data_IF_651816744033
#
_entry.id   IF_651816744033
#
_cell.length_a   1.000
_cell.length_b   1.000
_cell.length_c   1.000
_cell.angle_alpha   90.00
_cell.angle_beta   90.00
_cell.angle_gamma   90.00
#
_symmetry.space_group_name_H-M   'P 1'
#
loop_
_entity.id
_entity.type
_entity.pdbx_description
1 polymer ?
#
# COMPACT_ATOMS: atom_id res chain seq x y z
N UNK A 1 16.78 13.59 -10.21
CA UNK A 1 17.81 12.59 -11.04
C UNK A 1 17.97 13.53 -12.69
N UNK A 2 19.32 12.89 -12.95
CA UNK A 2 19.88 13.58 -14.32
C UNK A 2 19.67 12.82 -15.28
N UNK A 3 19.18 12.98 -16.34
CA UNK A 3 18.94 12.22 -17.76
C UNK A 3 20.01 12.32 -18.51
N UNK A 4 20.50 11.98 -19.06
CA UNK A 4 21.57 12.28 -19.93
C UNK A 4 22.47 14.08 -19.90
N UNK A 5 22.54 14.10 -18.21
CA UNK A 5 22.86 15.07 -17.82
C UNK A 5 22.04 16.26 -17.52
N UNK A 6 21.02 16.11 -17.91
CA UNK A 6 19.83 17.00 -17.74
C UNK A 6 18.53 16.78 -16.70
N UNK A 7 18.51 17.77 -16.29
CA UNK A 7 17.79 17.97 -14.69
C UNK A 7 16.12 17.98 -15.13
N UNK A 8 16.17 18.54 -16.11
CA UNK A 8 14.93 18.88 -16.93
C UNK A 8 14.16 18.47 -18.39
N UNK A 9 13.28 17.59 -19.09
CA UNK A 9 13.70 17.30 -20.80
C UNK A 9 12.04 17.21 -20.33
N UNK A 10 11.62 17.32 -22.24
CA UNK A 10 10.47 16.99 -22.72
C UNK A 10 10.67 15.64 -23.48
N UNK A 11 9.45 14.73 -23.21
CA UNK A 11 9.06 13.52 -24.21
C UNK A 11 7.91 13.83 -25.37
N UNK A 12 7.67 13.84 -26.27
CA UNK A 12 6.33 13.45 -26.91
C UNK A 12 5.70 12.14 -26.83
N UNK A 13 4.53 11.39 -26.90
CA UNK A 13 4.00 10.34 -26.43
C UNK A 13 2.86 10.45 -27.50
N UNK A 14 2.97 9.37 -28.16
CA UNK A 14 1.82 9.70 -29.42
C UNK A 14 0.94 8.14 -29.90
N UNK A 15 -0.32 7.95 -28.67
CA UNK A 15 -0.89 7.08 -28.95
C UNK A 15 -1.35 6.28 -30.23
N UNK A 16 -1.37 4.67 -30.00
CA UNK A 16 -1.45 3.60 -31.15
C UNK A 16 -2.60 2.95 -30.66
N UNK A 17 -4.03 3.28 -31.21
CA UNK A 17 -4.67 2.39 -30.33
C UNK A 17 -4.96 0.70 -31.07
N UNK A 18 -4.53 -0.31 -30.57
CA UNK A 18 -5.49 -1.48 -31.56
C UNK A 18 -6.66 -1.74 -32.16
N UNK A 19 -7.14 -2.14 -32.90
CA UNK A 19 -8.59 -2.67 -33.75
C UNK A 19 -9.39 -2.99 -32.10
N UNK A 20 -8.75 -3.60 -31.31
CA UNK A 20 -9.55 -3.85 -30.19
C UNK A 20 -8.81 -2.86 -28.88
N UNK A 21 -10.14 -2.23 -28.96
CA UNK A 21 -9.81 -0.34 -27.91
C UNK A 21 -9.35 -1.03 -26.55
N UNK A 22 -9.24 -1.85 -26.25
CA UNK A 22 -8.78 -2.50 -25.17
C UNK A 22 -7.64 -2.21 -24.50
N UNK A 23 -6.27 -1.97 -24.99
CA UNK A 23 -5.04 -1.55 -24.89
C UNK A 23 -4.87 -0.48 -25.87
N UNK A 24 -3.13 -0.08 -25.36
CA UNK A 24 -2.48 1.24 -26.19
C UNK A 24 -1.64 1.05 -25.95
N UNK A 25 -0.70 1.36 -27.35
CA UNK A 25 0.78 1.46 -27.24
C UNK A 25 1.10 2.73 -27.72
N UNK A 26 2.30 3.41 -27.01
CA UNK A 26 2.79 4.35 -27.72
C UNK A 26 4.00 4.54 -28.47
N UNK A 27 3.77 5.47 -29.21
CA UNK A 27 5.49 6.57 -29.95
C UNK A 27 5.74 7.13 -29.14
N UNK A 28 7.21 7.59 -29.13
CA UNK A 28 8.07 7.90 -28.07
C UNK A 28 9.19 8.98 -28.85
N UNK A 29 9.20 9.78 -28.81
CA UNK A 29 10.24 10.85 -29.08
C UNK A 29 10.74 11.89 -28.04
N UNK A 30 11.74 11.92 -28.11
CA UNK A 30 12.55 12.84 -27.06
C UNK A 30 13.96 13.14 -27.51
N UNK A 31 14.46 14.33 -27.03
CA UNK A 31 16.08 14.71 -27.67
C UNK A 31 16.79 15.25 -26.15
N UNK A 32 18.00 14.39 -26.34
CA UNK A 32 18.81 14.69 -25.60
C UNK A 32 20.30 15.59 -25.71
N UNK A 33 20.34 16.43 -24.71
CA UNK A 33 22.07 16.73 -25.51
C UNK A 33 23.28 16.35 -24.09
N UNK A 34 24.16 15.51 -24.88
CA UNK A 34 24.94 15.27 -24.42
C UNK A 34 26.30 15.20 -24.68
N UNK A 35 27.13 16.24 -23.67
CA UNK A 35 28.47 16.29 -23.97
C UNK A 35 28.23 17.59 -25.38
N UNK A 36 27.56 18.16 -25.58
CA UNK A 36 27.40 19.26 -26.87
C UNK A 36 27.07 18.00 -28.03
N UNK A 37 26.30 16.82 -27.84
CA UNK A 37 25.80 16.31 -28.89
C UNK A 37 24.70 15.78 -29.00
N UNK A 38 23.60 15.90 -29.82
CA UNK A 38 22.20 15.82 -29.45
C UNK A 38 21.83 14.23 -29.80
N UNK A 39 21.10 13.65 -29.07
CA UNK A 39 20.97 12.65 -29.05
C UNK A 39 19.31 12.18 -29.17
N UNK A 40 18.52 11.59 -30.41
CA UNK A 40 17.44 11.52 -30.80
C UNK A 40 16.72 10.17 -29.92
N UNK A 41 15.82 10.02 -29.03
CA UNK A 41 15.16 8.76 -28.51
C UNK A 41 14.06 8.35 -29.06
N UNK A 42 14.37 7.31 -29.68
CA UNK A 42 12.41 7.24 -31.15
C UNK A 42 12.15 6.15 -30.37
N UNK A 43 10.80 5.95 -29.83
CA UNK A 43 10.55 4.77 -29.92
C UNK A 43 9.18 4.51 -30.92
N UNK A 44 8.90 3.12 -31.96
CA UNK A 44 7.82 3.07 -32.86
C UNK A 44 7.47 2.10 -32.45
N UNK A 45 6.23 1.18 -32.63
CA UNK A 45 6.16 0.53 -32.71
C UNK A 45 6.29 -0.56 -31.92
N UNK A 46 7.08 -0.10 -30.02
CA UNK A 46 7.28 -1.01 -29.80
C UNK A 46 8.95 -1.08 -29.88
N UNK A 47 9.47 -0.54 -30.82
CA UNK A 47 11.04 -0.62 -31.22
C UNK A 47 11.55 0.58 -31.09
N UNK A 48 13.00 0.38 -30.57
CA UNK A 48 13.68 1.61 -29.78
C UNK A 48 14.82 2.37 -30.49
N UNK A 49 15.06 3.11 -30.84
CA UNK A 49 16.37 3.67 -31.48
C UNK A 49 16.59 4.80 -31.02
N UNK A 50 18.07 5.14 -31.11
CA UNK A 50 18.87 6.11 -30.51
C UNK A 50 19.68 6.27 -31.89
N UNK A 51 19.68 8.08 -31.67
CA UNK A 51 19.92 8.65 -33.12
C UNK A 51 20.93 9.99 -32.77
N UNK A 52 22.00 9.66 -33.90
CA UNK A 52 22.89 10.75 -33.43
C UNK A 52 22.88 12.05 -34.44
N UNK A 53 22.40 13.06 -34.76
CA UNK A 53 22.13 14.13 -36.29
C UNK A 53 23.42 14.46 -36.32
N UNK A 54 23.55 14.65 -37.67
CA UNK A 54 24.62 14.98 -38.72
C UNK A 54 25.15 16.65 -38.35
N UNK A 55 25.89 17.08 -37.34
CA UNK A 55 26.46 18.57 -37.38
C UNK A 55 26.39 18.99 -38.95
N UNK A 56 25.98 20.36 -39.58
CA UNK A 56 26.36 20.44 -40.78
C UNK A 56 27.21 21.05 -41.53
N UNK A 57 28.30 20.68 -40.64
CA UNK A 57 29.62 21.18 -40.85
C UNK A 57 30.83 20.65 -40.56
N UNK A 58 30.71 18.82 -40.28
CA UNK A 58 31.85 18.01 -40.30
C UNK A 58 31.42 16.18 -40.55
N UNK A 59 31.56 16.03 -41.24
CA UNK A 59 31.60 13.95 -42.19
C UNK A 59 31.11 13.14 -41.01
N UNK A 60 30.12 13.52 -40.14
CA UNK A 60 29.19 12.38 -38.96
C UNK A 60 28.29 12.34 -39.80
N UNK A 61 28.32 10.81 -40.36
CA UNK A 61 27.27 10.30 -41.14
C UNK A 61 26.25 10.16 -39.79
N UNK A 62 24.60 10.20 -39.99
CA UNK A 62 23.79 10.27 -38.88
C UNK A 62 23.90 8.11 -38.52
N UNK A 63 23.94 7.72 -36.83
CA UNK A 63 23.87 6.81 -36.55
C UNK A 63 22.49 6.89 -36.26
N UNK A 64 22.21 5.33 -36.49
CA UNK A 64 21.41 4.37 -35.84
C UNK A 64 21.66 3.80 -35.19
N UNK A 65 21.00 3.23 -33.95
CA UNK A 65 21.39 2.08 -32.90
C UNK A 65 19.83 1.75 -32.33
N UNK A 66 20.33 0.58 -32.72
CA UNK A 66 18.81 -0.41 -31.78
C UNK A 66 18.93 -0.48 -30.34
N UNK A 67 18.21 -0.32 -29.72
CA UNK A 67 17.82 -0.54 -28.04
C UNK A 67 17.56 -1.82 -27.87
N UNK A 68 18.34 -2.95 -27.01
CA UNK A 68 17.42 -4.01 -26.92
C UNK A 68 16.85 -3.93 -25.74
N UNK A 69 16.30 -3.25 -25.04
CA UNK A 69 15.99 -3.01 -24.09
C UNK A 69 14.77 -1.36 -23.88
N UNK A 70 13.92 -1.02 -22.99
CA UNK A 70 14.08 0.47 -22.88
C UNK A 70 15.12 0.67 -21.79
N UNK A 71 15.46 2.15 -22.06
CA UNK A 71 16.70 2.69 -21.13
C UNK A 71 16.28 3.06 -20.06
N UNK A 72 16.84 2.43 -18.60
CA UNK A 72 16.67 2.08 -17.14
C UNK A 72 17.14 3.47 -17.14
N UNK A 73 17.56 4.24 -18.04
CA UNK A 73 17.72 6.28 -17.35
C UNK A 73 16.36 6.73 -17.92
N UNK A 74 15.57 6.54 -18.73
CA UNK A 74 13.87 6.92 -19.08
C UNK A 74 13.43 6.26 -18.69
N UNK A 75 11.99 7.48 -18.50
CA UNK A 75 10.73 6.71 -17.94
C UNK A 75 9.83 5.90 -18.69
N UNK A 76 9.80 4.47 -18.38
CA UNK A 76 9.41 3.54 -19.48
C UNK A 76 7.81 3.50 -19.45
N UNK A 77 7.42 4.27 -20.61
CA UNK A 77 6.13 5.10 -20.81
C UNK A 77 4.85 4.19 -20.92
N UNK A 78 5.01 2.78 -21.32
CA UNK A 78 4.46 1.88 -21.15
C UNK A 78 3.92 1.30 -19.76
N UNK A 79 4.99 1.53 -18.73
CA UNK A 79 4.55 1.33 -17.11
C UNK A 79 3.90 2.28 -16.63
N UNK A 80 4.43 3.38 -16.89
CA UNK A 80 3.69 4.87 -16.91
C UNK A 80 1.76 4.04 -17.35
N UNK A 81 2.02 3.87 -18.31
CA UNK A 81 0.44 3.73 -18.77
C UNK A 81 0.13 2.51 -18.32
N UNK A 82 0.65 1.35 -17.92
CA UNK A 82 0.24 0.26 -16.87
C UNK A 82 -0.28 1.10 -15.70
N UNK A 83 0.26 1.47 -14.53
CA UNK A 83 0.30 2.56 -13.78
C UNK A 83 -0.87 3.33 -13.36
N UNK A 84 -1.42 4.25 -14.28
CA UNK A 84 -2.39 4.74 -14.54
C UNK A 84 -3.37 3.77 -14.74
N UNK A 85 -3.32 2.71 -15.48
CA UNK A 85 -5.04 2.18 -15.37
C UNK A 85 -4.93 1.33 -13.89
N UNK A 86 -3.92 0.96 -13.49
CA UNK A 86 -3.61 0.82 -12.07
C UNK A 86 -4.14 1.38 -10.34
N UNK A 87 -4.01 2.55 -11.03
CA UNK A 87 -4.51 4.00 -10.17
C UNK A 87 -5.38 3.46 -9.11
N UNK A 88 -4.87 4.16 -7.81
CA UNK A 88 -6.25 4.16 -6.38
C UNK A 88 -6.22 5.42 -6.41
N UNK A 89 -7.92 5.88 -6.21
CA UNK A 89 -8.03 6.90 -5.92
C UNK A 89 -8.13 7.09 -4.06
N UNK A 90 -7.14 8.20 -4.01
CA UNK A 90 -6.87 8.55 -2.14
C UNK A 90 -7.95 9.89 -1.80
N UNK A 91 -7.98 10.18 -0.73
CA UNK A 91 -8.64 11.15 -0.36
C UNK A 91 -7.97 12.40 -0.18
N UNK A 92 -6.33 12.29 0.35
CA UNK A 92 -5.52 13.04 0.78
C UNK A 92 -3.73 12.95 -0.04
N UNK A 93 -3.02 14.04 -0.28
CA UNK A 93 -1.83 13.50 -0.68
C UNK A 93 -0.65 13.98 0.40
N UNK A 94 0.21 13.61 0.52
CA UNK A 94 1.29 13.40 1.62
C UNK A 94 2.98 12.88 1.15
N UNK A 95 3.03 13.68 0.14
CA UNK A 95 3.74 14.04 -0.96
C UNK A 95 5.61 14.90 -0.18
N UNK A 96 6.86 13.99 -0.09
CA UNK A 96 7.53 14.07 0.51
C UNK A 96 8.38 15.17 -0.24
N UNK A 97 8.22 16.49 -0.65
CA UNK A 97 8.88 17.22 -1.39
C UNK A 97 8.25 18.52 -1.49
N UNK A 98 9.12 19.20 -1.11
CA UNK A 98 9.10 20.89 -0.82
C UNK A 98 7.89 21.87 -1.30
N UNK A 99 7.00 22.15 -0.43
CA UNK A 99 6.52 23.56 -0.92
C UNK A 99 5.14 23.43 -1.58
N UNK A 100 4.52 22.76 -2.54
CA UNK A 100 2.90 22.45 -3.00
C UNK A 100 2.04 22.04 -2.76
N UNK A 101 0.97 22.00 -2.41
CA UNK A 101 -0.33 21.97 -1.87
C UNK A 101 -0.72 20.90 -2.94
N UNK A 102 -1.17 19.53 -2.50
CA UNK A 102 -0.97 18.57 -3.24
C UNK A 102 -2.10 18.00 -4.26
N UNK A 103 -2.64 19.18 -4.74
CA UNK A 103 -3.84 19.41 -5.97
C UNK A 103 -4.56 20.88 -5.33
N UNK A 104 -5.08 21.58 -6.29
CA UNK A 104 -5.82 22.83 -5.87
C UNK A 104 -7.23 22.20 -5.86
N UNK A 105 -7.82 21.46 -6.70
CA UNK A 105 -9.18 21.18 -6.92
C UNK A 105 -9.33 19.79 -7.78
N UNK A 106 -8.45 18.44 -7.75
CA UNK A 106 -8.90 17.53 -8.28
C UNK A 106 -8.60 16.15 -7.58
N UNK A 107 -9.27 14.99 -8.72
CA UNK A 107 -9.32 13.82 -8.07
C UNK A 107 -7.59 13.50 -7.65
N UNK A 108 -7.57 12.81 -6.59
CA UNK A 108 -6.20 12.28 -6.12
C UNK A 108 -6.01 11.08 -6.31
N UNK A 109 -4.90 10.13 -6.81
CA UNK A 109 -4.84 9.27 -7.07
C UNK A 109 -3.56 8.25 -7.13
N UNK A 110 -3.20 7.55 -6.10
CA UNK A 110 -1.74 6.76 -5.94
C UNK A 110 -1.31 5.74 -7.66
N UNK A 111 -0.66 5.88 -7.60
CA UNK A 111 0.46 5.17 -9.06
C UNK A 111 1.69 4.70 -8.84
N UNK A 112 1.56 3.63 -8.91
CA UNK A 112 3.15 2.76 -8.90
C UNK A 112 3.84 2.71 -10.33
N UNK A 113 4.63 3.22 -10.39
CA UNK A 113 5.38 2.97 -11.86
C UNK A 113 6.81 2.82 -11.57
N UNK A 114 7.01 1.17 -12.15
CA UNK A 114 8.12 0.55 -11.86
C UNK A 114 8.54 0.03 -9.98
N UNK A 115 7.65 0.06 -9.44
CA UNK A 115 7.82 0.13 -7.96
C UNK A 115 8.29 1.41 -7.35
N UNK A 116 8.02 2.42 -8.06
CA UNK A 116 8.08 4.09 -7.52
C UNK A 116 7.03 4.05 -7.07
N UNK A 117 6.59 4.99 -5.93
CA UNK A 117 5.14 5.49 -5.71
C UNK A 117 4.66 6.83 -6.14
N UNK A 118 3.69 7.35 -6.65
CA UNK A 118 3.71 8.77 -6.78
C UNK A 118 2.07 8.99 -6.71
N UNK A 119 1.96 10.16 -6.33
CA UNK A 119 0.44 10.91 -6.32
C UNK A 119 0.23 11.64 -7.59
N UNK A 120 -0.95 11.13 -8.04
CA UNK A 120 -1.25 11.68 -9.12
C UNK A 120 -2.45 12.66 -9.09
N UNK A 121 -2.11 13.97 -9.33
CA UNK A 121 -2.91 15.09 -8.72
C UNK A 121 -3.94 15.34 -11.19
N UNK A 122 -4.88 15.25 -11.00
CA UNK A 122 -5.60 15.10 -12.26
C UNK A 122 -5.61 16.98 -12.64
N UNK A 123 -5.53 17.42 -13.94
CA UNK A 123 -6.21 18.76 -14.00
C UNK A 123 -7.44 18.70 -15.33
N UNK A 124 -8.05 17.54 -15.21
CA UNK A 124 -9.08 17.45 -16.21
C UNK A 124 -8.61 17.19 -17.64
N UNK A 125 -9.20 18.30 -18.67
CA UNK A 125 -8.82 17.79 -20.12
C UNK A 125 -7.51 18.47 -19.95
N UNK A 126 -6.80 18.71 -19.38
CA UNK A 126 -5.50 19.80 -19.58
C UNK A 126 -4.04 18.63 -19.29
N UNK A 127 -4.31 17.59 -18.57
CA UNK A 127 -3.20 16.53 -18.35
C UNK A 127 -3.33 15.84 -16.89
N UNK A 128 -2.24 15.79 -16.30
CA UNK A 128 -2.36 15.14 -14.88
C UNK A 128 -0.79 15.98 -14.67
N UNK A 129 -0.66 15.89 -13.44
CA UNK A 129 1.00 15.22 -12.63
C UNK A 129 1.06 14.21 -11.56
N UNK A 130 2.04 13.38 -11.88
CA UNK A 130 2.67 13.00 -10.79
C UNK A 130 3.80 13.35 -9.96
N UNK A 131 3.31 13.03 -9.19
CA UNK A 131 4.90 14.03 -8.01
C UNK A 131 5.31 13.00 -7.67
N UNK A 132 6.47 12.43 -7.61
CA UNK A 132 7.54 11.62 -6.70
C UNK A 132 8.43 12.03 -5.98
N UNK A 133 8.91 11.06 -5.33
CA UNK A 133 10.42 11.56 -4.30
C UNK A 133 11.72 11.76 -4.72
N UNK A 134 11.82 11.25 -6.57
CA UNK A 134 13.12 10.90 -6.71
C UNK A 134 12.69 12.33 -8.53
N UNK A 135 12.30 12.00 -8.68
CA UNK A 135 11.22 13.24 -10.20
C UNK A 135 9.84 13.41 -10.07
N UNK A 136 9.21 14.59 -10.52
CA UNK A 136 8.29 14.94 -10.76
C UNK A 136 8.07 13.97 -12.27
N UNK A 137 6.76 13.75 -12.63
CA UNK A 137 6.27 13.60 -14.68
C UNK A 137 4.82 14.74 -14.76
N UNK A 138 5.07 15.67 -15.61
CA UNK A 138 3.87 16.43 -16.22
C UNK A 138 3.54 16.00 -17.40
N UNK A 139 2.03 15.44 -16.99
CA UNK A 139 1.73 15.52 -18.77
C UNK A 139 0.70 16.22 -19.00
N UNK A 140 0.77 16.98 -20.36
CA UNK A 140 0.13 17.92 -20.78
C UNK A 140 -0.78 17.25 -22.36
N UNK A 141 -1.92 17.29 -22.45
CA UNK A 141 -2.37 16.97 -23.53
C UNK A 141 -2.28 18.20 -25.02
N UNK A 142 -2.12 17.53 -26.22
CA UNK A 142 -1.69 18.09 -27.58
C UNK A 142 -2.56 18.27 -28.12
N UNK A 143 -3.30 19.50 -28.68
CA UNK A 143 -4.50 20.14 -29.56
C UNK A 143 -4.33 18.90 -30.70
N UNK A 144 -2.64 18.94 -31.11
CA UNK A 144 -2.79 18.47 -32.44
C UNK A 144 -1.67 16.98 -31.85
N UNK A 145 -1.73 15.96 -32.95
CA UNK A 145 -1.02 14.51 -32.83
C UNK A 145 0.26 15.26 -33.31
N UNK A 146 1.35 14.85 -32.57
CA UNK A 146 2.35 14.60 -33.30
C UNK A 146 2.65 13.49 -34.05
N UNK A 147 3.45 13.38 -35.54
CA UNK A 147 3.77 12.30 -36.53
C UNK A 147 5.38 12.00 -35.54
N UNK A 148 5.70 11.00 -35.04
CA UNK A 148 6.75 10.64 -34.58
C UNK A 148 7.42 8.95 -35.57
N UNK A 149 7.79 9.57 -37.11
CA UNK A 149 8.40 7.95 -37.82
C UNK A 149 9.67 7.42 -37.48
N UNK A 150 9.24 6.45 -37.59
CA UNK A 150 10.97 5.66 -37.88
C UNK A 150 11.80 6.39 -38.50
N UNK A 151 13.07 6.15 -37.97
CA UNK A 151 14.25 7.65 -38.27
C UNK A 151 14.90 7.02 -39.92
N UNK A 152 15.04 7.50 -40.19
CA UNK A 152 15.45 7.12 -41.96
C UNK A 152 16.76 6.50 -41.56
N UNK A 153 17.08 4.85 -41.63
CA UNK A 153 17.91 3.92 -41.86
C UNK A 153 18.89 4.00 -43.11
N UNK A 154 20.14 5.09 -43.43
CA UNK A 154 21.07 4.88 -44.88
C UNK A 154 20.79 3.38 -44.87
N UNK A 155 20.28 3.64 -46.47
CA UNK A 155 20.10 1.95 -47.37
C UNK A 155 21.51 1.72 -47.49
N UNK A 156 21.36 0.34 -46.33
CA UNK A 156 22.70 -0.67 -46.76
C UNK A 156 22.62 -1.89 -45.48
N UNK A 157 21.86 -1.19 -44.26
CA UNK A 157 21.72 -2.63 -43.54
C UNK A 157 20.46 -3.33 -42.99
N UNK A 158 20.71 -4.82 -43.52
CA UNK A 158 19.38 -5.29 -42.78
C UNK A 158 19.27 -5.29 -41.21
N UNK A 159 19.11 -3.76 -41.21
CA UNK A 159 18.98 -3.50 -39.46
C UNK A 159 17.66 -4.10 -38.86
N UNK A 160 16.95 -5.57 -38.16
CA UNK A 160 16.55 -5.93 -37.85
C UNK A 160 16.10 -5.36 -36.43
N UNK A 161 15.69 -4.61 -36.09
CA UNK A 161 15.33 -4.16 -34.56
C UNK A 161 14.52 -5.07 -33.90
N UNK A 162 14.46 -5.42 -32.65
CA UNK A 162 13.70 -6.41 -31.95
C UNK A 162 12.44 -4.84 -31.55
N UNK A 163 11.33 -5.48 -31.13
CA UNK A 163 10.49 -4.87 -30.30
C UNK A 163 10.41 -5.05 -28.52
N UNK A 164 11.11 -4.00 -27.84
CA UNK A 164 11.31 -4.09 -27.18
C UNK A 164 10.26 -3.87 -25.91
N UNK A 165 8.87 -2.56 -26.17
CA UNK A 165 7.70 -2.54 -25.71
C UNK A 165 6.28 -3.27 -26.44
N UNK A 166 5.55 -3.45 -25.88
CA UNK A 166 4.32 -4.15 -26.17
C UNK A 166 2.64 -3.55 -25.92
N UNK A 167 1.23 -3.11 -26.16
CA UNK A 167 0.42 -2.77 -25.33
C UNK A 167 0.08 -3.51 -24.16
N UNK A 168 -0.21 -1.46 -23.73
CA UNK A 168 -0.51 -2.16 -22.40
C UNK A 168 -2.35 -2.43 -22.31
N UNK A 169 -2.67 -3.16 -21.56
CA UNK A 169 -4.15 -2.89 -21.25
C UNK A 169 -4.78 -1.49 -20.41
N UNK A 170 -5.67 -1.41 -20.82
CA UNK A 170 -6.47 -0.18 -20.27
C UNK A 170 -7.86 0.05 -19.96
N UNK A 171 -7.34 0.09 -18.11
CA UNK A 171 -8.98 0.04 -17.61
C UNK A 171 -9.74 1.77 -18.25
N UNK A 172 -10.81 1.79 -17.13
CA UNK A 172 -12.05 2.62 -17.40
C UNK A 172 -11.22 3.84 -17.09
N UNK A 173 -10.51 4.00 -16.19
CA UNK A 173 -9.93 4.73 -15.46
C UNK A 173 -8.69 5.92 -15.97
N UNK A 174 -7.96 4.01 -16.76
CA UNK A 174 -6.49 4.38 -17.45
C UNK A 174 -6.43 5.46 -18.77
N UNK A 175 -8.03 5.26 -19.19
CA UNK A 175 -8.55 5.65 -20.45
C UNK A 175 -9.06 7.04 -20.51
N UNK A 176 -10.25 7.34 -18.75
CA UNK A 176 -9.87 8.56 -18.66
C UNK A 176 -9.03 9.46 -18.45
N UNK A 177 -7.88 8.90 -17.48
CA UNK A 177 -6.70 9.51 -16.69
C UNK A 177 -5.56 10.38 -18.43
N UNK A 178 -5.86 9.47 -19.67
CA UNK A 178 -4.84 9.33 -20.79
C UNK A 178 -5.64 10.31 -21.51
N UNK A 179 -7.07 10.60 -21.71
CA UNK A 179 -7.70 10.84 -22.67
C UNK A 179 -8.34 12.47 -21.93
N UNK A 180 -8.17 12.78 -20.94
CA UNK A 180 -8.61 14.11 -20.11
C UNK A 180 -9.98 14.02 -20.10
N UNK A 181 -11.17 12.90 -20.28
CA UNK A 181 -11.91 12.55 -20.27
C UNK A 181 -13.04 13.01 -18.82
N UNK A 182 -14.22 13.55 -18.96
CA UNK A 182 -14.65 14.50 -17.62
C UNK A 182 -15.15 13.54 -16.91
N UNK A 183 -15.79 12.00 -17.62
CA UNK A 183 -16.62 10.97 -17.03
C UNK A 183 -15.54 10.37 -15.15
N UNK A 184 -14.70 11.00 -14.68
CA UNK A 184 -14.32 10.73 -13.21
C UNK A 184 -15.29 11.31 -12.28
N UNK A 185 -16.64 11.97 -13.07
CA UNK A 185 -17.66 12.35 -11.87
C UNK A 185 -18.57 11.78 -11.72
N UNK A 186 -18.80 10.41 -12.22
CA UNK A 186 -19.74 9.17 -12.22
C UNK A 186 -19.06 8.27 -11.81
N UNK A 187 -17.57 8.21 -11.91
CA UNK A 187 -17.23 7.04 -11.08
C UNK A 187 -17.43 6.82 -9.74
N UNK A 188 -18.79 6.43 -8.97
CA UNK A 188 -18.94 6.63 -7.73
C UNK A 188 -17.97 5.87 -7.00
N UNK A 189 -17.39 6.84 -6.50
CA UNK A 189 -16.28 6.76 -5.35
C UNK A 189 -16.52 5.04 -5.09
N UNK A 190 -16.20 4.23 -5.21
CA UNK A 190 -15.83 2.55 -4.98
C UNK A 190 -14.34 2.97 -4.67
N UNK A 191 -13.96 3.86 -3.66
CA UNK A 191 -12.61 3.67 -2.83
C UNK A 191 -12.74 1.91 -2.25
N UNK A 192 -12.02 1.49 -3.08
CA UNK A 192 -10.66 0.08 -2.30
C UNK A 192 -10.72 1.09 -0.74
N UNK A 193 -11.39 0.66 0.05
CA UNK A 193 -11.35 1.01 1.28
C UNK A 193 -9.86 0.71 1.42
N UNK A 194 -9.20 1.71 1.90
CA UNK A 194 -8.12 2.11 2.46
C UNK A 194 -8.82 1.85 4.19
N UNK A 195 -8.47 0.95 4.22
CA UNK A 195 -9.08 0.42 5.86
C UNK A 195 -8.87 1.59 6.45
N UNK A 196 -9.87 2.32 6.63
CA UNK A 196 -10.04 3.27 8.13
C UNK A 196 -10.50 2.41 9.18
N UNK A 197 -9.31 1.67 10.10
CA UNK A 197 -9.43 0.95 10.92
C UNK A 197 -8.99 2.14 12.05
N UNK A 198 -10.10 3.33 12.45
CA UNK A 198 -9.89 4.34 12.84
C UNK A 198 -10.52 3.46 14.25
N UNK A 199 -9.05 3.34 14.58
CA UNK A 199 -9.03 2.74 16.97
C UNK A 199 -9.57 3.52 17.41
N UNK A 200 -9.99 4.84 16.82
CA UNK A 200 -10.41 6.20 18.13
C UNK A 200 -11.41 6.99 17.58
N UNK A 201 -12.32 6.38 16.33
CA UNK A 201 -13.40 7.55 16.12
C UNK A 201 -14.86 6.19 16.73
N UNK A 202 -15.88 7.39 16.95
CA UNK A 202 -17.16 7.10 17.48
C UNK A 202 -18.22 6.76 16.13
N UNK A 203 -17.76 6.58 15.23
CA UNK A 203 -18.82 6.36 13.95
C UNK A 203 -19.13 5.20 13.94
N UNK A 204 -20.23 5.08 13.95
CA UNK A 204 -21.25 4.55 13.75
C UNK A 204 -21.82 3.47 12.79
N UNK A 205 -20.98 3.58 11.84
CA UNK A 205 -21.29 2.79 10.07
C UNK A 205 -21.32 1.82 9.95
N UNK A 206 -22.33 0.76 10.22
CA UNK A 206 -22.77 -0.76 10.25
C UNK A 206 -23.02 -0.80 8.59
N UNK A 207 -22.00 -1.01 7.75
CA UNK A 207 -22.47 -1.33 6.16
C UNK A 207 -21.35 -2.77 6.02
N UNK A 208 -22.32 -3.65 5.78
CA UNK A 208 -21.89 -4.90 4.77
C UNK A 208 -21.39 -5.03 3.74
N UNK A 209 -20.09 -5.57 3.70
CA UNK A 209 -19.37 -5.66 2.37
C UNK A 209 -19.94 -7.26 1.80
N UNK A 210 -20.72 -7.50 1.23
CA UNK A 210 -21.15 -8.85 0.59
C UNK A 210 -20.38 -8.63 -1.00
N UNK A 211 -18.81 -9.32 -0.74
CA UNK A 211 -18.85 -9.75 -2.30
C UNK A 211 -17.91 -11.12 -2.05
N UNK A 212 -18.07 -11.85 -3.18
CA UNK A 212 -17.71 -13.63 -3.48
C UNK A 212 -16.20 -13.98 -3.13
N UNK A 213 -15.86 -13.08 -2.95
CA UNK A 213 -14.05 -13.38 -3.09
C UNK A 213 -13.45 -13.17 -1.64
N UNK A 214 -13.83 -11.92 -0.89
CA UNK A 214 -13.76 -11.45 0.54
C UNK A 214 -14.50 -10.71 1.39
N UNK A 215 -14.62 -11.16 2.11
CA UNK A 215 -16.03 -10.66 3.21
C UNK A 215 -14.87 -9.97 4.26
N UNK A 216 -15.22 -8.44 4.19
CA UNK A 216 -14.83 -8.09 5.42
C UNK A 216 -15.56 -8.00 6.40
N UNK A 217 -15.13 -8.44 8.25
CA UNK A 217 -16.17 -8.64 8.95
C UNK A 217 -15.79 -7.21 10.29
N UNK A 218 -17.10 -6.08 9.98
CA UNK A 218 -16.45 -4.83 10.62
C UNK A 218 -17.32 -5.27 12.19
N UNK A 219 -16.59 -5.83 13.14
CA UNK A 219 -17.49 -5.71 14.58
C UNK A 219 -17.25 -4.77 15.51
N UNK A 220 -18.00 -4.11 16.29
CA UNK A 220 -17.79 -3.33 17.02
C UNK A 220 -16.93 -3.62 18.42
N UNK A 221 -15.38 -3.10 17.82
CA UNK A 221 -14.43 -3.38 19.09
C UNK A 221 -14.05 -1.34 20.13
N UNK A 222 -15.30 -0.77 19.38
CA UNK A 222 -15.45 0.93 20.23
C UNK A 222 -15.75 0.13 21.56
N UNK A 223 -17.29 -0.29 21.77
CA UNK A 223 -18.04 -0.58 22.97
C UNK A 223 -17.31 -1.81 23.58
N UNK A 224 -16.68 -3.02 22.83
CA UNK A 224 -16.45 -4.39 23.29
C UNK A 224 -15.35 -4.61 23.45
N UNK A 225 -14.68 -5.33 24.55
CA UNK A 225 -13.52 -5.95 24.98
C UNK A 225 -13.44 -7.42 23.72
N UNK A 226 -12.17 -7.86 23.48
CA UNK A 226 -12.05 -8.98 22.90
C UNK A 226 -12.12 -10.31 24.04
N UNK A 227 -12.75 -10.27 24.94
CA UNK A 227 -13.56 -11.37 25.81
C UNK A 227 -14.78 -11.09 26.10
N UNK A 228 -15.22 -10.11 25.64
CA UNK A 228 -17.05 -10.17 25.25
C UNK A 228 -17.23 -11.44 24.32
N UNK A 229 -18.15 -12.10 25.12
CA UNK A 229 -18.83 -13.30 24.94
C UNK A 229 -19.52 -13.34 23.53
N UNK A 230 -20.53 -12.23 23.47
CA UNK A 230 -21.02 -12.29 21.89
C UNK A 230 -20.30 -11.50 20.59
N UNK A 231 -19.10 -10.88 20.75
CA UNK A 231 -18.42 -10.37 20.52
C UNK A 231 -17.46 -11.77 19.24
N UNK A 232 -17.52 -12.66 20.09
CA UNK A 232 -16.48 -13.77 19.91
C UNK A 232 -17.19 -14.90 19.32
N UNK A 233 -19.08 -14.87 19.70
CA UNK A 233 -20.20 -15.36 19.01
C UNK A 233 -20.01 -14.71 17.55
N UNK A 234 -20.21 -13.88 17.49
CA UNK A 234 -20.05 -12.97 16.15
C UNK A 234 -18.60 -13.18 15.21
N UNK A 235 -17.76 -13.72 15.82
CA UNK A 235 -16.95 -14.15 14.67
C UNK A 235 -16.90 -15.14 14.09
N UNK A 236 -17.46 -16.30 14.94
CA UNK A 236 -17.37 -17.43 14.51
C UNK A 236 -18.88 -17.27 13.74
N UNK A 237 -19.45 -17.01 13.84
CA UNK A 237 -20.76 -16.77 13.34
C UNK A 237 -20.43 -16.02 11.72
N UNK A 238 -19.84 -15.26 11.47
CA UNK A 238 -18.90 -14.76 10.45
C UNK A 238 -18.29 -15.49 9.70
N UNK A 239 -16.90 -16.45 10.47
CA UNK A 239 -16.26 -17.45 9.73
C UNK A 239 -17.04 -18.35 9.14
N UNK A 240 -17.81 -18.78 9.74
CA UNK A 240 -18.92 -19.84 9.66
C UNK A 240 -19.20 -19.59 7.74
N UNK A 241 -19.95 -18.31 8.24
CA UNK A 241 -20.98 -18.16 6.92
C UNK A 241 -20.07 -17.87 5.54
N UNK A 242 -18.84 -17.80 5.47
CA UNK A 242 -17.78 -17.47 4.95
C UNK A 242 -18.07 -18.72 3.99
N UNK A 243 -18.11 -20.07 4.23
CA UNK A 243 -17.87 -21.33 3.21
C UNK A 243 -19.16 -22.38 3.41
N UNK A 244 -20.12 -22.74 2.69
CA UNK A 244 -20.77 -24.03 2.16
C UNK A 244 -19.71 -24.72 3.23
N UNK A 245 -19.13 -25.57 3.27
CA UNK A 245 -18.42 -26.35 4.00
C UNK A 245 -18.55 -26.14 5.46
N UNK A 246 -18.33 -25.44 6.23
CA UNK A 246 -18.49 -25.20 7.40
C UNK A 246 -19.65 -25.44 8.13
N UNK A 247 -19.68 -25.89 9.31
CA UNK A 247 -21.04 -26.41 10.17
C UNK A 247 -21.20 -25.02 10.99
N UNK A 248 -21.78 -25.44 12.18
CA UNK A 248 -22.04 -24.48 12.69
C UNK A 248 -21.09 -23.96 14.19
N UNK A 249 -20.45 -24.44 14.14
CA UNK A 249 -18.77 -24.75 14.75
C UNK A 249 -17.99 -24.59 14.46
N UNK A 250 -17.67 -25.31 13.10
CA UNK A 250 -16.03 -25.55 12.22
C UNK A 250 -16.33 -24.93 11.29
N UNK A 251 -15.49 -23.88 11.12
CA UNK A 251 -14.92 -23.20 10.04
C UNK A 251 -14.34 -24.21 8.99
N UNK A 252 -14.80 -24.06 8.03
CA UNK A 252 -13.88 -25.11 6.97
C UNK A 252 -14.08 -24.46 5.44
N UNK A 253 -12.66 -24.61 4.40
CA UNK A 253 -12.44 -24.02 3.58
C UNK A 253 -12.19 -22.57 3.93
N UNK A 254 -12.00 -21.89 4.68
CA UNK A 254 -11.71 -20.77 4.88
C UNK A 254 -9.97 -19.90 5.38
N UNK A 255 -9.95 -19.04 4.58
CA UNK A 255 -8.71 -17.85 5.28
C UNK A 255 -8.99 -16.93 5.97
N UNK A 256 -8.40 -17.29 7.53
CA UNK A 256 -9.21 -16.37 8.07
C UNK A 256 -7.26 -15.05 8.25
N UNK A 257 -7.74 -14.08 8.19
CA UNK A 257 -6.97 -12.84 7.95
C UNK A 257 -7.12 -11.95 9.09
N UNK A 258 -6.62 -11.99 10.48
CA UNK A 258 -6.54 -10.73 11.56
C UNK A 258 -5.37 -9.89 11.62
N UNK A 259 -5.73 -9.04 11.82
CA UNK A 259 -5.12 -7.99 12.37
C UNK A 259 -5.24 -7.10 13.70
N UNK A 260 -4.15 -6.81 14.29
CA UNK A 260 -4.16 -6.56 15.93
C UNK A 260 -4.98 -7.29 16.98
N UNK A 261 -6.80 -6.42 17.54
CA UNK A 261 -6.74 -7.42 18.33
C UNK A 261 -7.68 -8.45 17.88
N UNK A 262 -7.94 -8.42 16.46
CA UNK A 262 -8.51 -9.53 15.90
C UNK A 262 -8.24 -10.83 16.07
N UNK A 263 -6.55 -10.66 16.28
CA UNK A 263 -5.90 -12.16 16.48
C UNK A 263 -6.61 -12.59 18.03
N UNK A 264 -6.43 -11.72 18.90
CA UNK A 264 -7.24 -12.22 20.06
C UNK A 264 -8.98 -12.56 20.09
N UNK A 265 -9.71 -11.71 19.73
CA UNK A 265 -10.89 -12.00 19.56
C UNK A 265 -11.32 -13.49 18.24
N UNK A 266 -10.25 -13.67 17.49
CA UNK A 266 -10.16 -15.36 17.09
C UNK A 266 -9.53 -16.13 18.04
N UNK A 267 -8.93 -15.81 18.70
CA UNK A 267 -8.27 -16.74 19.65
C UNK A 267 -9.06 -16.83 20.84
N UNK A 268 -9.13 -15.89 20.96
CA UNK A 268 -10.27 -16.26 22.49
C UNK A 268 -11.62 -17.32 21.59
N UNK A 269 -12.46 -16.64 20.88
CA UNK A 269 -13.28 -17.66 20.89
C UNK A 269 -13.24 -18.65 20.12
N UNK A 270 -11.98 -19.38 19.90
CA UNK A 270 -11.74 -20.55 19.51
C UNK A 270 -11.43 -21.00 20.86
N UNK A 271 -10.60 -19.97 21.61
CA UNK A 271 -9.96 -20.94 23.36
C UNK A 271 -11.49 -21.02 24.42
N UNK A 272 -12.76 -20.12 24.23
CA UNK A 272 -13.74 -20.53 24.76
C UNK A 272 -14.51 -21.53 23.83
N UNK A 273 -14.88 -22.17 22.95
CA UNK A 273 -15.08 -23.15 22.38
C UNK A 273 -16.32 -22.56 21.61
N UNK A 274 -16.25 -21.71 20.88
CA UNK A 274 -17.36 -20.82 20.43
C UNK A 274 -16.71 -21.61 19.08
N UNK A 275 -16.13 -21.46 17.89
CA UNK A 275 -15.75 -22.31 16.80
C UNK A 275 -14.54 -23.26 17.26
N UNK A 276 -14.30 -23.72 16.12
CA UNK A 276 -12.61 -24.62 16.16
C UNK A 276 -12.53 -24.33 13.95
N UNK A 277 -11.47 -24.25 13.78
CA UNK A 277 -11.25 -24.32 12.54
C UNK A 277 -10.53 -25.57 11.80
N UNK A 278 -10.92 -25.70 10.84
CA UNK A 278 -11.12 -27.38 9.54
C UNK A 278 -9.44 -27.56 9.48
N UNK A 279 -9.02 -28.26 9.36
CA UNK A 279 -7.69 -28.63 8.73
C UNK A 279 -7.28 -28.03 7.35
N UNK A 280 -8.97 -27.60 6.42
CA UNK A 280 -8.94 -27.16 4.88
C UNK A 280 -9.09 -25.33 5.10
N UNK A 281 -9.14 -25.31 6.56
CA UNK A 281 -8.54 -23.43 6.86
C UNK A 281 -7.23 -23.16 7.13
N UNK A 282 -7.37 -21.64 6.80
CA UNK A 282 -5.73 -21.25 7.52
C UNK A 282 -6.36 -19.93 7.82
N UNK A 283 -4.80 -19.68 9.13
CA UNK A 283 -5.16 -18.45 9.88
C UNK A 283 -3.76 -17.70 9.86
N UNK A 284 -3.73 -16.65 9.23
CA UNK A 284 -2.79 -15.73 9.17
C UNK A 284 -2.77 -14.35 10.07
N UNK A 285 -1.95 -14.37 10.84
CA UNK A 285 -1.86 -13.41 12.07
C UNK A 285 -1.33 -12.35 11.65
N UNK A 286 -1.75 -11.07 12.12
CA UNK A 286 -1.03 -9.42 11.40
C UNK A 286 -1.22 -9.01 13.00
N UNK A 287 0.36 -8.39 13.59
CA UNK A 287 0.34 -7.44 14.39
C UNK A 287 -0.55 -7.50 15.90
N UNK A 288 -0.68 -8.95 16.40
CA UNK A 288 -1.29 -8.96 17.52
C UNK A 288 -0.80 -9.18 19.00
N UNK A 289 -2.09 -8.46 19.85
CA UNK A 289 -1.41 -8.15 20.89
C UNK A 289 -1.50 -9.34 22.24
N UNK A 290 -0.86 -10.64 21.63
CA UNK A 290 -1.36 -11.70 22.17
C UNK A 290 -1.30 -11.84 23.54
N UNK A 291 0.05 -11.17 24.00
CA UNK A 291 0.14 -10.89 25.36
C UNK A 291 0.17 -9.35 25.96
N UNK A 292 -1.06 -8.82 24.86
CA UNK A 292 -1.43 -7.51 25.62
C UNK A 292 -0.62 -6.30 25.12
N UNK A 293 -0.69 -4.76 25.47
CA UNK A 293 0.01 -3.80 24.93
C UNK A 293 0.55 -2.87 26.04
N UNK A 294 1.76 -2.66 25.79
CA UNK A 294 2.52 -1.53 27.01
C UNK A 294 1.94 -0.24 26.56
N UNK A 295 1.24 -0.34 25.09
CA UNK A 295 0.81 0.74 24.83
C UNK A 295 -1.10 1.29 25.36
N UNK A 296 -1.64 0.31 25.78
CA UNK A 296 -2.77 0.39 26.63
C UNK A 296 -2.08 0.60 27.79
N UNK A 297 -1.53 0.53 28.42
CA UNK A 297 -1.04 0.75 30.13
C UNK A 297 -0.79 2.03 30.03
N UNK A 298 0.21 2.48 28.97
CA UNK A 298 0.61 3.84 29.20
C UNK A 298 -0.45 5.20 28.75
N UNK A 299 -1.41 4.42 27.91
CA UNK A 299 -2.59 5.40 27.71
C UNK A 299 -3.33 5.41 29.00
N UNK A 300 -3.29 4.41 29.49
CA UNK A 300 -4.43 4.96 30.44
C UNK A 300 -3.58 5.29 31.94
N UNK A 301 -2.37 4.98 31.76
CA UNK A 301 -1.63 6.15 32.73
C UNK A 301 -2.14 7.62 32.64
N UNK A 302 -1.39 7.84 31.08
CA UNK A 302 -1.63 9.07 30.74
C UNK A 302 -2.89 10.01 30.62
N UNK A 303 -4.20 9.17 30.60
CA UNK A 303 -5.71 9.49 30.67
C UNK A 303 -6.14 9.63 32.22
N UNK A 304 -5.31 8.85 33.30
CA UNK A 304 -6.06 9.40 34.93
C UNK A 304 -4.53 10.06 35.37
N UNK A 305 -3.96 10.64 34.44
CA UNK A 305 -2.95 12.08 34.63
C UNK A 305 -1.74 11.55 35.84
N UNK A 306 -1.31 10.27 35.08
CA UNK A 306 -0.53 9.72 36.42
C UNK A 306 1.02 10.01 35.76
N UNK A 307 1.45 10.57 34.23
CA UNK A 307 2.79 10.61 33.80
C UNK A 307 3.37 11.96 33.62
N UNK A 308 4.06 11.94 34.12
CA UNK A 308 5.12 13.33 33.98
C UNK A 308 5.38 13.60 32.46
N UNK A 309 4.82 13.19 31.84
CA UNK A 309 5.56 13.27 30.41
C UNK A 309 5.04 14.15 29.70
N UNK A 310 5.84 15.52 28.51
CA UNK A 310 5.10 16.54 28.13
C UNK A 310 4.42 16.38 27.40
N UNK A 311 3.44 17.10 27.71
CA UNK A 311 2.03 17.21 26.71
C UNK A 311 2.63 17.67 25.75
N UNK A 312 2.83 18.45 25.03
CA UNK A 312 3.06 18.68 23.79
C UNK A 312 3.32 17.13 22.92
N UNK A 313 4.53 16.40 23.46
CA UNK A 313 4.43 15.03 22.58
C UNK A 313 3.24 14.03 22.80
N UNK A 314 2.70 13.97 23.78
CA UNK A 314 1.41 13.35 24.00
C UNK A 314 -0.09 13.81 23.81
N UNK A 315 -0.06 15.48 22.88
CA UNK A 315 -1.45 16.19 23.15
C UNK A 315 -2.18 15.43 22.28
N UNK A 316 -1.90 14.57 21.38
CA UNK A 316 -2.52 13.49 20.22
C UNK A 316 -2.77 12.42 20.75
N UNK A 317 -2.28 12.05 22.04
CA UNK A 317 -2.83 10.82 22.68
C UNK A 317 -3.78 11.45 23.47
N UNK A 318 -3.71 12.85 24.44
CA UNK A 318 -4.40 12.60 25.35
C UNK A 318 -5.70 13.31 24.97
N UNK A 319 -5.56 14.44 23.64
CA UNK A 319 -6.82 14.51 23.04
C UNK A 319 -7.97 13.35 22.75
N UNK A 320 -7.65 12.24 23.06
CA UNK A 320 -8.31 10.61 22.96
C UNK A 320 -8.71 10.37 24.22
N UNK A 321 -8.66 10.96 25.31
CA UNK A 321 -8.83 10.38 26.36
C UNK A 321 -10.68 10.84 26.80
N UNK A 322 -11.52 9.86 27.45
CA UNK A 322 -11.35 8.66 27.81
C UNK A 322 -10.64 7.48 27.18
N UNK A 323 -9.82 6.70 27.52
CA UNK A 323 -9.68 5.48 26.43
C UNK A 323 -10.94 4.62 25.90
N UNK A 324 -10.84 3.91 25.19
CA UNK A 324 -11.77 3.11 24.23
C UNK A 324 -12.01 2.00 25.09
N UNK A 325 -13.10 0.60 25.13
CA UNK A 325 -13.10 -0.20 25.75
C UNK A 325 -11.98 -1.01 25.35
N UNK A 326 -12.05 -1.37 24.09
CA UNK A 326 -10.78 -1.96 23.46
C UNK A 326 -9.43 -1.86 24.15
N UNK A 327 -9.11 -0.39 23.93
CA UNK A 327 -8.08 -0.49 24.41
C UNK A 327 -7.79 -1.00 25.89
N UNK A 328 -8.66 -0.49 26.66
CA UNK A 328 -8.68 -0.87 28.43
C UNK A 328 -8.69 -2.22 28.13
N UNK A 329 -8.94 -3.14 27.36
CA UNK A 329 -9.12 -4.32 27.05
C UNK A 329 -7.61 -5.21 26.77
N UNK A 330 -6.66 -4.66 26.55
CA UNK A 330 -5.46 -4.91 26.48
C UNK A 330 -4.28 -4.48 27.14
N UNK A 331 -4.30 -4.60 28.44
CA UNK A 331 -2.88 -4.69 28.98
C UNK A 331 -2.27 -5.85 28.79
N UNK A 332 -0.88 -5.35 29.64
CA UNK A 332 0.16 -6.06 29.43
C UNK A 332 -0.05 -7.16 30.38
N UNK A 333 0.00 -8.38 29.75
CA UNK A 333 -0.16 -9.85 30.84
C UNK A 333 0.59 -9.71 31.47
N UNK A 334 0.04 -10.12 33.10
CA UNK A 334 0.74 -9.81 34.28
C UNK A 334 0.94 -8.56 34.78
N UNK A 335 0.85 -7.40 34.04
CA UNK A 335 1.04 -6.00 34.73
C UNK A 335 -0.06 -5.12 35.34
N UNK A 336 0.12 -4.00 35.84
CA UNK A 336 -0.42 -3.48 37.11
C UNK A 336 -2.09 -3.42 36.33
N UNK A 337 -2.31 -3.60 34.68
CA UNK A 337 -4.10 -2.99 34.70
C UNK A 337 -4.88 -4.63 34.14
N UNK A 338 -4.26 -5.72 34.54
CA UNK A 338 -4.56 -7.03 34.05
C UNK A 338 -5.05 -7.50 35.41
N UNK A 339 -6.21 -8.39 35.02
CA UNK A 339 -6.52 -9.41 36.25
C UNK A 339 -5.95 -11.10 36.06
N UNK A 340 -6.18 -11.78 36.97
CA UNK A 340 -6.30 -13.11 36.66
C UNK A 340 -7.05 -13.77 35.42
N UNK A 341 -7.82 -13.84 35.54
CA UNK A 341 -9.21 -14.01 34.48
C UNK A 341 -8.79 -13.44 33.31
N UNK A 342 -8.13 -12.32 33.14
CA UNK A 342 -7.76 -11.78 31.64
C UNK A 342 -6.03 -12.24 31.13
N UNK A 343 -5.40 -12.52 31.68
CA UNK A 343 -4.32 -13.23 31.94
C UNK A 343 -4.57 -14.57 31.49
N UNK A 344 -5.53 -15.81 32.71
CA UNK A 344 -5.92 -16.99 31.80
C UNK A 344 -6.55 -16.90 30.41
N UNK A 345 -7.47 -15.63 30.19
CA UNK A 345 -8.11 -15.16 28.74
C UNK A 345 -6.76 -15.51 27.71
N UNK A 346 -6.17 -14.70 27.74
CA UNK A 346 -4.79 -14.57 27.19
C UNK A 346 -4.00 -15.72 27.41
N UNK A 347 -3.54 -16.24 28.22
CA UNK A 347 -2.64 -17.87 27.86
C UNK A 347 -4.14 -19.09 27.02
N UNK A 348 -4.96 -18.73 27.26
CA UNK A 348 -5.68 -19.93 26.60
C UNK A 348 -6.18 -19.06 24.83
N UNK A 349 -6.57 -17.78 24.53
CA UNK A 349 -5.65 -17.38 23.02
C UNK A 349 -4.78 -17.16 22.13
N UNK A 350 -3.27 -17.35 23.29
CA UNK A 350 -2.45 -17.64 22.47
C UNK A 350 -2.02 -19.49 22.15
N UNK A 351 -2.81 -20.11 23.30
CA UNK A 351 -2.79 -21.43 23.12
C UNK A 351 -3.73 -22.26 21.66
N UNK A 352 -4.34 -21.44 21.45
CA UNK A 352 -5.08 -21.29 20.60
C UNK A 352 -4.91 -20.56 19.15
N UNK A 353 -4.08 -19.56 19.14
CA UNK A 353 -3.01 -18.62 18.06
C UNK A 353 -2.01 -20.07 17.65
N UNK A 354 -1.16 -19.92 18.76
CA UNK A 354 0.04 -21.29 18.33
C UNK A 354 -0.19 -22.77 17.27
N UNK A 355 -1.27 -23.27 17.83
CA UNK A 355 -1.71 -24.11 17.22
C UNK A 355 -2.05 -24.08 16.34
N UNK A 356 -2.93 -23.27 15.65
CA UNK A 356 -4.25 -22.24 14.07
C UNK A 356 -3.52 -21.81 13.49
N UNK A 357 -2.33 -20.74 13.66
CA UNK A 357 -1.65 -20.05 12.97
C UNK A 357 -0.31 -20.43 11.84
N UNK A 358 -1.06 -20.41 10.49
CA UNK A 358 -0.49 -20.99 9.32
C UNK A 358 0.86 -20.17 8.96
N UNK A 359 0.28 -18.20 9.54
CA UNK A 359 1.47 -17.91 8.56
C UNK A 359 1.43 -16.59 9.80
N UNK A 360 2.29 -16.06 10.34
CA UNK A 360 2.40 -14.94 10.78
C UNK A 360 3.19 -13.55 10.52
N UNK A 361 2.78 -12.03 10.40
CA UNK A 361 3.70 -10.56 9.78
C UNK A 361 3.26 -10.42 11.21
N UNK A 362 4.55 -9.91 11.62
CA UNK A 362 4.57 -9.03 13.56
C UNK A 362 6.58 -7.87 12.73
N UNK A 363 6.43 -6.75 13.17
CA UNK A 363 7.09 -5.79 12.76
C UNK A 363 8.04 -5.89 14.45
N UNK A 364 9.45 -5.23 13.88
CA UNK A 364 10.37 -4.70 14.90
C UNK A 364 10.50 -3.65 15.11
N UNK A 365 10.05 -2.85 14.20
CA UNK A 365 9.93 -1.30 14.16
C UNK A 365 8.83 -0.79 13.73
N UNK A 366 8.68 0.29 14.52
CA UNK A 366 7.54 1.51 14.67
C UNK A 366 7.44 2.70 13.58
N UNK A 367 8.88 2.78 12.57
CA UNK A 367 8.47 3.45 11.45
C UNK A 367 8.18 2.42 9.90
N UNK A 368 7.13 2.92 9.87
CA UNK A 368 6.56 1.82 8.34
C UNK A 368 5.88 3.07 7.18
N UNK A 369 5.17 2.17 6.27
CA UNK A 369 4.64 3.24 5.59
C UNK A 369 4.12 4.72 5.54
N UNK A 370 3.85 5.93 4.85
CA UNK A 370 3.58 7.21 5.58
C UNK A 370 2.22 7.36 5.50
N UNK A 371 1.50 7.10 6.51
CA UNK A 371 0.35 7.43 6.82
C UNK A 371 -0.31 8.32 7.52
N UNK A 372 -0.93 9.11 7.81
CA UNK A 372 -1.47 10.61 8.66
C UNK A 372 -1.46 9.77 10.28
N UNK A 373 -1.36 8.63 10.92
CA UNK A 373 -1.28 8.09 11.63
C UNK A 373 0.31 7.77 12.21
N UNK A 374 1.12 7.89 11.40
CA UNK A 374 2.49 7.90 11.46
C UNK A 374 2.97 8.38 12.63
N UNK A 375 2.72 9.17 12.10
CA UNK A 375 3.72 9.94 13.86
C UNK A 375 3.15 9.90 14.91
N UNK A 376 2.23 9.35 15.14
CA UNK A 376 1.16 9.13 16.76
C UNK A 376 1.84 7.68 16.94
N UNK A 377 2.28 6.28 16.16
CA UNK A 377 2.92 5.93 15.96
C UNK A 377 4.56 5.59 16.61
N UNK A 378 4.92 6.64 15.65
CA UNK A 378 5.90 7.02 16.19
C UNK A 378 6.30 7.76 17.76
N UNK A 379 5.43 8.35 17.80
CA UNK A 379 5.24 9.04 19.77
C UNK A 379 5.01 8.12 20.48
N UNK A 380 4.37 6.67 20.17
CA UNK A 380 3.93 6.03 21.09
C UNK A 380 5.09 5.22 21.16
N UNK A 381 5.82 4.34 19.77
CA UNK A 381 7.04 3.94 20.26
C UNK A 381 8.25 4.50 20.65
N UNK A 382 8.23 5.92 20.70
CA UNK A 382 9.32 6.53 21.41
C UNK A 382 9.00 6.62 22.78
N UNK A 383 8.11 6.92 22.86
CA UNK A 383 7.33 7.51 24.07
C UNK A 383 7.29 6.25 25.48
N UNK A 384 6.22 5.49 25.09
CA UNK A 384 5.83 4.36 26.11
C UNK A 384 7.37 3.53 26.20
N UNK A 385 7.05 3.46 27.31
CA UNK A 385 8.57 2.55 27.89
C UNK A 385 8.25 0.89 27.64
N UNK A 386 8.35 0.72 26.47
CA UNK A 386 8.53 -0.61 25.98
C UNK A 386 9.84 -1.73 26.58
N UNK A 387 9.59 -3.28 26.52
CA UNK A 387 10.75 -3.86 27.00
C UNK A 387 11.79 -3.94 25.93
N UNK A 388 11.81 -3.62 24.99
CA UNK A 388 13.10 -3.50 24.16
C UNK A 388 12.58 -2.28 22.84
N UNK A 389 13.41 -1.89 21.78
CA UNK A 389 12.99 -1.13 21.23
C UNK A 389 12.26 -1.48 19.86
N UNK A 390 12.19 -2.73 19.86
CA UNK A 390 11.50 -3.65 18.89
C UNK A 390 10.07 -3.43 19.26
N UNK A 391 9.40 -2.87 18.59
CA UNK A 391 7.71 -2.94 18.79
C UNK A 391 7.15 -1.78 17.27
N UNK A 392 6.10 -1.98 17.15
CA UNK A 392 5.09 -1.82 16.11
C UNK A 392 4.36 -0.19 16.19
N UNK A 393 3.95 0.30 17.40
CA UNK A 393 3.69 1.89 18.14
C UNK A 393 2.69 1.73 19.45
N UNK A 394 2.42 0.17 18.83
CA UNK A 394 1.17 0.20 19.92
C UNK A 394 1.40 -1.13 20.57
N UNK A 395 2.27 -2.55 19.75
CA UNK A 395 2.40 -4.04 20.18
C UNK A 395 3.74 -4.02 20.50
N UNK A 396 4.79 -5.10 20.82
CA UNK A 396 5.95 -5.44 21.27
C UNK A 396 5.82 -6.46 20.70
N UNK A 397 7.26 -6.66 19.82
CA UNK A 397 7.71 -7.84 18.67
C UNK A 397 7.40 -9.25 19.55
N UNK A 398 7.26 -9.48 20.89
CA UNK A 398 7.43 -10.41 21.63
C UNK A 398 5.88 -10.67 21.81
N UNK A 399 5.13 -9.75 21.99
CA UNK A 399 3.61 -10.01 22.48
C UNK A 399 3.06 -10.39 20.90
N UNK A 400 3.49 -9.82 19.64
CA UNK A 400 3.39 -10.63 18.17
C UNK A 400 3.40 -12.20 18.44
N UNK A 401 4.47 -12.23 18.53
CA UNK A 401 5.29 -13.72 18.84
C UNK A 401 4.60 -14.88 19.38
N UNK A 402 3.54 -14.96 20.70
CA UNK A 402 2.91 -15.41 21.55
C UNK A 402 3.32 -16.47 21.76
N UNK A 403 5.17 -16.89 22.03
CA UNK A 403 5.91 -17.80 22.02
C UNK A 403 6.18 -18.74 20.93
N UNK A 404 5.82 -18.12 19.65
CA UNK A 404 6.99 -18.20 18.53
C UNK A 404 8.45 -17.79 18.37
N UNK A 405 9.30 -19.13 18.23
CA UNK A 405 10.79 -18.77 18.32
C UNK A 405 11.15 -17.36 17.06
N UNK A 406 12.14 -16.40 17.55
CA UNK A 406 12.80 -15.86 16.68
C UNK A 406 13.16 -16.45 15.23
N UNK A 407 13.48 -18.02 16.03
CA UNK A 407 14.18 -18.27 14.63
C UNK A 407 13.40 -19.23 13.35
N UNK A 408 12.08 -19.09 13.88
CA UNK A 408 11.01 -19.24 12.78
C UNK A 408 10.77 -18.08 11.73
N UNK A 409 10.67 -17.12 11.97
CA UNK A 409 10.90 -15.72 11.50
C UNK A 409 11.82 -15.53 10.37
N UNK A 410 11.51 -15.56 9.17
CA UNK A 410 12.13 -14.81 7.71
C UNK A 410 12.12 -13.64 7.68
N UNK A 411 13.26 -12.54 7.21
CA UNK A 411 13.39 -11.66 6.63
C UNK A 411 12.67 -11.01 5.02
N UNK A 412 12.12 -11.98 4.86
CA UNK A 412 11.38 -12.00 3.11
C UNK A 412 9.94 -12.12 3.44
N UNK A 413 9.34 -11.20 2.47
CA UNK A 413 7.49 -11.11 2.86
C UNK A 413 6.98 -12.79 2.00
N UNK A 414 8.28 -13.57 1.61
CA UNK A 414 7.65 -15.16 1.29
C UNK A 414 7.85 -15.98 2.17
N UNK A 415 8.41 -15.54 3.31
CA UNK A 415 8.57 -16.10 4.70
C UNK A 415 6.86 -16.09 5.49
N UNK A 416 6.38 -17.87 5.74
CA UNK A 416 5.19 -17.44 6.38
C UNK A 416 5.43 -17.02 7.84
N UNK A 417 6.30 -17.32 8.38
CA UNK A 417 6.32 -16.48 9.38
C UNK A 417 6.99 -14.92 9.16
N UNK A 418 6.85 -13.85 8.82
CA UNK A 418 7.84 -12.64 8.63
C UNK A 418 8.20 -11.76 9.49
N UNK A 419 9.14 -11.26 9.38
CA UNK A 419 9.77 -10.58 10.56
C UNK A 419 9.51 -8.85 9.63
N UNK A 420 8.94 -7.78 9.67
CA UNK A 420 9.11 -7.00 9.28
C UNK A 420 10.03 -5.81 10.39
N UNK A 421 10.68 -5.03 9.52
CA UNK A 421 11.91 -4.20 10.21
C UNK A 421 10.87 -2.75 10.73
N UNK A 422 9.66 -2.80 9.62
CA UNK A 422 9.20 -1.26 9.21
C UNK A 422 7.88 -1.55 10.16
N UNK A 423 6.92 -0.76 10.69
CA UNK A 423 5.94 -0.76 11.24
C UNK A 423 4.63 -1.12 10.52
N UNK A 424 3.83 -1.89 10.70
CA UNK A 424 2.46 -2.90 9.78
C UNK A 424 1.65 -1.89 9.15
#
# INVERSE_FOLDING_TARGET
>A
MNIYGQSNFDMYACPIVPKKQDSVLYNVFATFIEDSTERNYTLVDGVAYLTTPSLKDNAVSPSVTCLDAEPDTLPPITTIVRGLSEAVAVSSASGSGSGAAPCTNGNLFKVLVNGIAFVLCTSGSSGFTMIGDDMDIIVSYLDHRVEIDKPSVNVGSTLKCQAVSSASPLTVLGRALLTGESTLTNLERKLKSEFDVTFWDDDDDSSEASSREGSCSLLNTVDNAWTNVTLQQQVCDRAVSVSKRSSKTVIADTSIITHSMGNLMVGGAIATGKCKLDSSSTWVGLAGPMQGSMASDFVRKTCAGETNFVLEKVANVTGRCPPTVALKSLPSQGGNYSSTELNEAYTAAQKAYTSNVSALMRSAGYSGLKSKYQAEFWVLGSAVPYKSGKNDGMVEFESCAAGFPDSKFGDTWRSPFYKKTQSL
#
